data_IF_391098516504
#
_entry.id   IF_391098516504
#
_cell.length_a   1.000
_cell.length_b   1.000
_cell.length_c   1.000
_cell.angle_alpha   90.00
_cell.angle_beta   90.00
_cell.angle_gamma   90.00
#
_symmetry.space_group_name_H-M   'P 1'
#
loop_
_entity.id
_entity.type
_entity.pdbx_description
1 polymer ?
#
# COMPACT_ATOMS: atom_id res chain seq x y z
N UNK A 1 97.32 -20.77 17.09
CA UNK A 1 96.26 -19.57 16.26
C UNK A 1 94.63 -19.64 16.90
N UNK A 2 94.39 -19.64 17.51
CA UNK A 2 92.62 -20.04 18.07
C UNK A 2 91.87 -18.88 18.33
N UNK A 3 91.04 -18.43 17.46
CA UNK A 3 90.25 -17.39 16.94
C UNK A 3 88.82 -18.04 17.94
N UNK A 4 88.78 -17.46 19.17
CA UNK A 4 87.61 -17.35 20.01
C UNK A 4 86.40 -16.28 19.79
N UNK A 5 85.03 -17.49 19.24
CA UNK A 5 84.28 -16.29 18.69
C UNK A 5 83.40 -15.96 19.82
N UNK A 6 82.85 -14.83 20.51
CA UNK A 6 81.95 -14.49 21.50
C UNK A 6 80.73 -14.89 20.80
N UNK A 7 79.72 -15.53 21.65
CA UNK A 7 78.67 -15.79 21.20
C UNK A 7 77.89 -14.42 21.96
N UNK A 8 76.87 -13.67 21.15
CA UNK A 8 76.32 -12.70 21.71
C UNK A 8 74.53 -13.26 22.01
N UNK A 9 74.47 -13.60 22.79
CA UNK A 9 72.81 -14.01 23.47
C UNK A 9 71.97 -12.34 23.64
N UNK A 10 70.99 -12.81 22.10
CA UNK A 10 69.99 -11.50 22.01
C UNK A 10 68.85 -11.97 23.17
N UNK A 11 68.63 -11.69 23.80
CA UNK A 11 67.14 -11.46 24.89
C UNK A 11 66.29 -11.08 24.23
N UNK A 12 65.04 -12.21 23.68
CA UNK A 12 64.16 -11.67 22.95
C UNK A 12 62.87 -10.91 24.03
N UNK A 13 62.44 -9.58 24.56
CA UNK A 13 61.54 -8.97 25.39
C UNK A 13 60.39 -9.64 24.78
N UNK A 14 59.50 -10.71 24.76
CA UNK A 14 57.96 -10.41 24.32
C UNK A 14 57.04 -9.74 24.97
N UNK A 15 56.97 -8.69 24.49
CA UNK A 15 55.65 -7.74 24.38
C UNK A 15 54.39 -7.93 24.65
N UNK A 16 53.63 -8.50 25.39
CA UNK A 16 52.42 -9.30 25.03
C UNK A 16 51.40 -7.64 25.08
N UNK A 17 51.24 -7.74 23.82
CA UNK A 17 50.31 -6.91 23.43
C UNK A 17 48.87 -7.33 23.68
N UNK A 18 47.73 -7.08 24.53
CA UNK A 18 46.66 -7.16 24.63
C UNK A 18 46.03 -6.59 23.76
N UNK A 19 45.36 -7.79 22.66
CA UNK A 19 44.41 -7.29 21.52
C UNK A 19 42.92 -6.51 22.44
N UNK A 20 42.74 -5.98 23.05
CA UNK A 20 41.62 -5.26 23.35
C UNK A 20 40.42 -5.58 21.99
N UNK A 21 39.60 -6.16 22.28
CA UNK A 21 38.68 -6.53 20.95
C UNK A 21 37.40 -5.66 21.72
N UNK A 22 37.14 -4.15 21.07
CA UNK A 22 35.90 -3.50 21.62
C UNK A 22 34.88 -4.31 20.49
N UNK A 23 34.32 -5.18 20.90
CA UNK A 23 33.22 -6.34 19.95
C UNK A 23 32.19 -4.75 20.19
N UNK A 24 32.42 -3.84 19.00
CA UNK A 24 31.00 -2.80 19.27
C UNK A 24 30.19 -3.65 18.59
N UNK A 25 29.30 -4.03 19.53
CA UNK A 25 27.97 -4.46 19.30
C UNK A 25 27.19 -3.36 18.22
N UNK A 26 27.20 -3.83 17.10
CA UNK A 26 26.37 -2.52 16.07
C UNK A 26 25.54 -2.89 16.35
N UNK A 27 24.67 -1.78 16.73
CA UNK A 27 23.01 -1.66 17.04
C UNK A 27 22.94 -1.70 15.80
N UNK A 28 22.83 -2.56 15.02
CA UNK A 28 21.72 -2.57 13.69
C UNK A 28 20.35 -1.80 14.01
N UNK A 29 20.49 -0.77 14.02
CA UNK A 29 19.26 0.13 14.43
C UNK A 29 18.25 -0.20 13.25
N UNK A 30 17.35 -1.67 13.41
CA UNK A 30 16.25 -1.97 12.20
C UNK A 30 15.21 -0.49 11.57
N UNK A 31 15.98 -0.03 10.19
CA UNK A 31 15.18 1.07 9.76
C UNK A 31 13.60 0.91 9.76
N UNK A 32 13.12 1.59 10.38
CA UNK A 32 11.42 1.70 10.54
C UNK A 32 10.72 2.26 9.25
N UNK A 33 9.77 1.31 8.55
CA UNK A 33 9.34 1.97 7.49
C UNK A 33 8.55 3.21 7.87
N UNK A 34 8.38 4.00 6.68
CA UNK A 34 7.84 4.86 6.88
C UNK A 34 5.92 5.04 7.29
N UNK A 35 5.41 5.39 8.23
CA UNK A 35 4.29 4.92 8.16
C UNK A 35 2.71 5.40 7.13
N UNK A 36 2.13 4.80 6.35
CA UNK A 36 1.37 5.33 5.51
C UNK A 36 1.08 6.42 5.90
N UNK A 37 0.56 7.85 5.36
CA UNK A 37 -0.36 8.76 5.51
C UNK A 37 -1.40 8.33 5.96
N UNK A 38 -2.25 8.57 6.94
CA UNK A 38 -3.70 8.43 7.08
C UNK A 38 -4.23 9.85 6.27
N UNK A 39 -5.58 9.64 5.99
CA UNK A 39 -6.12 10.36 4.94
C UNK A 39 -7.82 10.56 5.06
N UNK A 40 -8.42 11.05 4.97
CA UNK A 40 -9.88 11.16 4.63
C UNK A 40 -10.61 10.35 4.38
N UNK A 41 -11.52 9.71 5.17
CA UNK A 41 -12.60 8.68 4.42
C UNK A 41 -13.40 9.36 3.22
N UNK A 42 -13.72 10.86 3.26
CA UNK A 42 -14.27 11.09 2.50
C UNK A 42 -16.10 11.18 2.56
N UNK A 43 -16.43 11.70 1.73
CA UNK A 43 -18.09 11.52 1.61
C UNK A 43 -19.29 10.74 1.24
N UNK A 44 -18.45 9.40 0.84
CA UNK A 44 -19.19 8.35 0.07
C UNK A 44 -18.77 7.13 0.29
N UNK A 45 -17.73 6.77 1.62
CA UNK A 45 -18.23 5.61 2.12
C UNK A 45 -19.41 4.66 1.75
N UNK A 46 -19.62 3.71 1.27
CA UNK A 46 -21.12 3.57 0.69
C UNK A 46 -21.86 3.22 1.83
N UNK A 47 -23.16 4.29 2.36
CA UNK A 47 -24.13 4.48 3.04
C UNK A 47 -24.90 2.94 3.25
N UNK A 48 -25.03 2.30 1.94
CA UNK A 48 -25.35 0.76 1.86
C UNK A 48 -24.29 -0.32 1.22
N UNK A 49 -23.93 -1.28 1.94
CA UNK A 49 -22.91 -1.88 1.10
C UNK A 49 -23.54 -2.92 0.46
N UNK A 50 -22.61 -3.72 -1.15
CA UNK A 50 -23.09 -4.25 -2.12
C UNK A 50 -23.93 -5.62 -1.09
N UNK A 51 -24.20 -6.29 -1.90
CA UNK A 51 -24.44 -7.87 -1.80
C UNK A 51 -23.49 -8.35 -2.05
N UNK A 52 -22.44 -8.08 -2.61
CA UNK A 52 -21.19 -8.68 -2.87
C UNK A 52 -20.49 -7.48 -2.86
N UNK A 53 -19.46 -8.25 -1.78
CA UNK A 53 -18.53 -7.60 -1.64
C UNK A 53 -16.76 -8.01 -1.66
N UNK A 54 -16.80 -9.07 -2.36
CA UNK A 54 -15.78 -10.10 -2.53
C UNK A 54 -14.79 -8.82 -2.98
N UNK A 55 -13.47 -9.28 -3.72
CA UNK A 55 -12.25 -8.64 -4.07
C UNK A 55 -11.99 -8.39 -5.42
N UNK A 56 -13.41 -9.17 -6.28
CA UNK A 56 -13.52 -8.64 -7.92
C UNK A 56 -14.83 -7.23 -7.97
N UNK A 57 -14.15 -6.20 -8.13
CA UNK A 57 -14.91 -4.79 -8.45
C UNK A 57 -15.63 -5.34 -10.10
N UNK A 58 -15.38 -5.83 -10.91
CA UNK A 58 -15.17 -5.81 -12.20
C UNK A 58 -16.74 -6.58 -12.48
N UNK A 59 -16.48 -8.02 -11.59
CA UNK A 59 -17.72 -8.84 -11.87
C UNK A 59 -18.62 -8.79 -10.94
N UNK A 60 -20.00 -8.63 -10.95
CA UNK A 60 -20.78 -8.60 -10.08
C UNK A 60 -21.23 -10.12 -9.88
N UNK A 61 -20.92 -10.94 -8.79
CA UNK A 61 -21.64 -12.64 -8.58
C UNK A 61 -21.29 -12.84 -10.11
N UNK A 62 -22.33 -13.50 -11.07
CA UNK A 62 -22.46 -14.76 -11.67
C UNK A 62 -22.71 -13.77 -12.66
N UNK A 63 -22.72 -12.68 -13.23
CA UNK A 63 -22.53 -11.85 -14.21
C UNK A 63 -21.29 -11.83 -15.28
N UNK A 64 -22.09 -11.74 -16.45
CA UNK A 64 -21.42 -12.00 -17.83
C UNK A 64 -20.58 -10.45 -18.11
N UNK A 65 -21.52 -9.78 -17.88
CA UNK A 65 -21.18 -8.34 -18.10
C UNK A 65 -20.41 -7.57 -17.21
N UNK A 66 -19.31 -7.42 -17.69
CA UNK A 66 -17.94 -6.84 -17.15
C UNK A 66 -18.19 -5.08 -16.08
N UNK A 67 -18.05 -4.46 -15.31
CA UNK A 67 -18.07 -3.03 -15.20
C UNK A 67 -17.01 -2.64 -16.45
N UNK A 68 -17.38 -1.28 -17.07
CA UNK A 68 -16.54 -0.27 -17.91
C UNK A 68 -15.52 0.15 -17.17
N UNK A 69 -14.23 0.10 -18.03
CA UNK A 69 -12.95 0.87 -17.86
C UNK A 69 -11.63 0.19 -17.48
N UNK A 70 -10.67 0.76 -17.19
CA UNK A 70 -9.26 -0.15 -17.95
C UNK A 70 -9.05 -1.05 -16.25
N UNK A 71 -9.13 -2.28 -16.38
CA UNK A 71 -8.86 -3.46 -15.39
C UNK A 71 -7.96 -3.04 -14.91
N UNK A 72 -7.77 -3.54 -13.82
CA UNK A 72 -6.50 -2.66 -12.72
C UNK A 72 -6.15 -4.22 -11.92
N UNK A 73 -5.63 -5.00 -11.40
CA UNK A 73 -4.93 -5.58 -10.51
C UNK A 73 -4.25 -4.94 -9.58
N UNK A 74 -4.68 -4.30 -8.20
CA UNK A 74 -4.15 -4.07 -7.35
C UNK A 74 -3.65 -5.03 -6.35
N UNK A 75 -2.49 -4.79 -5.89
CA UNK A 75 -2.01 -5.73 -5.01
C UNK A 75 -1.21 -5.43 -3.83
N UNK A 76 -0.60 -5.56 -3.08
CA UNK A 76 0.44 -4.93 -1.33
C UNK A 76 -0.26 -6.14 -0.37
N UNK A 77 0.81 -5.38 0.65
CA UNK A 77 0.73 -5.90 1.89
C UNK A 77 0.36 -5.13 2.87
N UNK A 78 -0.23 -5.23 4.31
CA UNK A 78 -0.13 -4.55 5.43
C UNK A 78 0.87 -4.71 5.81
N UNK A 79 1.68 -4.28 6.92
CA UNK A 79 3.16 -4.22 7.53
C UNK A 79 2.79 -3.50 8.60
N UNK A 80 3.54 -3.19 9.47
CA UNK A 80 3.99 -3.17 10.91
C UNK A 80 5.32 -2.00 10.20
N UNK A 81 5.67 -0.94 11.43
CA UNK A 81 6.82 -0.20 11.32
C UNK A 81 8.26 -0.85 11.04
N UNK A 82 8.00 -1.74 11.91
CA UNK A 82 8.95 -3.29 11.29
C UNK A 82 9.42 -3.90 10.27
N UNK A 83 8.15 -4.05 9.46
CA UNK A 83 7.95 -4.70 8.33
C UNK A 83 7.23 -5.69 8.59
N UNK A 84 6.42 -6.18 9.73
CA UNK A 84 5.73 -8.00 9.99
C UNK A 84 4.84 -7.76 9.40
N UNK A 85 4.63 -8.54 9.30
CA UNK A 85 3.32 -8.84 8.37
C UNK A 85 1.84 -8.96 9.11
N UNK A 86 0.97 -8.05 8.79
CA UNK A 86 -0.71 -8.21 9.41
C UNK A 86 -1.58 -9.22 8.84
N UNK A 87 -1.45 -10.17 9.50
CA UNK A 87 -2.63 -11.36 9.14
C UNK A 87 -4.08 -10.93 9.52
N UNK A 88 -4.74 -11.58 8.87
CA UNK A 88 -6.34 -11.26 9.33
C UNK A 88 -6.85 -10.08 9.45
N UNK A 89 -6.28 -9.33 8.52
CA UNK A 89 -7.04 -7.40 8.59
C UNK A 89 -7.89 -7.61 7.66
N UNK A 90 -8.95 -6.64 7.93
CA UNK A 90 -9.72 -6.84 6.85
C UNK A 90 -9.06 -5.76 6.15
N UNK A 91 -9.01 -5.40 4.55
CA UNK A 91 -9.04 -4.50 3.81
C UNK A 91 -10.12 -4.20 2.97
N UNK A 92 -10.89 -3.10 3.29
CA UNK A 92 -12.24 -2.25 2.18
C UNK A 92 -10.88 -1.67 1.15
N UNK A 93 -11.79 -1.32 -0.25
CA UNK A 93 -11.38 -0.72 -1.16
C UNK A 93 -12.72 -0.04 -1.35
N UNK A 94 -13.09 1.26 -1.57
CA UNK A 94 -14.02 1.85 -2.65
C UNK A 94 -13.52 3.06 -3.71
N UNK A 95 -14.37 3.49 -4.47
CA UNK A 95 -13.94 4.35 -5.42
C UNK A 95 -15.32 4.55 -6.89
N UNK A 96 -14.94 5.40 -7.42
CA UNK A 96 -16.02 5.99 -8.22
C UNK A 96 -16.33 4.76 -9.11
N UNK A 97 -16.86 4.65 -10.07
CA UNK A 97 -16.68 4.01 -11.71
C UNK A 97 -16.37 4.73 -12.83
N UNK A 98 -15.78 4.18 -13.94
CA UNK A 98 -15.47 4.60 -14.45
C UNK A 98 -15.85 6.20 -15.25
N UNK A 99 -17.76 6.54 -14.85
CA UNK A 99 -18.39 7.81 -14.99
C UNK A 99 -18.42 8.75 -14.24
N UNK A 100 -17.24 8.77 -13.10
CA UNK A 100 -16.94 9.13 -11.84
C UNK A 100 -18.33 9.17 -11.19
N UNK A 101 -19.14 8.13 -10.81
CA UNK A 101 -20.07 8.43 -9.90
C UNK A 101 -19.51 6.94 -8.62
N UNK A 102 -20.10 7.07 -7.29
CA UNK A 102 -19.97 6.45 -6.48
C UNK A 102 -20.93 5.60 -6.17
N UNK A 103 -20.46 4.89 -5.15
CA UNK A 103 -21.77 3.04 -4.92
C UNK A 103 -22.20 4.29 -3.21
N UNK A 104 -22.90 5.53 -3.62
CA UNK A 104 -23.57 6.41 -2.42
C UNK A 104 -24.53 6.73 -2.57
N UNK A 105 -25.68 6.98 -2.02
CA UNK A 105 -27.09 7.27 -2.29
C UNK A 105 -27.14 8.77 -2.70
N UNK A 106 -26.03 9.68 -2.03
CA UNK A 106 -25.89 10.90 -2.52
C UNK A 106 -25.53 11.44 -3.97
N UNK A 107 -24.83 10.55 -3.84
CA UNK A 107 -24.04 10.54 -5.29
C UNK A 107 -24.84 9.87 -6.89
N UNK A 108 -24.96 8.32 -6.37
CA UNK A 108 -25.74 7.65 -7.58
C UNK A 108 -27.18 7.68 -7.53
N UNK A 109 -27.89 8.30 -6.60
CA UNK A 109 -29.34 8.78 -6.88
C UNK A 109 -29.58 10.25 -7.64
N UNK A 110 -28.24 10.91 -7.53
CA UNK A 110 -27.90 12.45 -8.25
C UNK A 110 -28.02 12.11 -9.89
N UNK A 111 -26.77 10.72 -10.03
CA UNK A 111 -26.47 10.26 -11.04
C UNK A 111 -26.87 9.08 -11.77
N UNK A 112 -27.93 8.13 -11.56
CA UNK A 112 -28.36 7.47 -11.71
C UNK A 112 -28.20 6.69 -12.71
N UNK A 113 -29.23 7.31 -14.22
CA UNK A 113 -28.79 6.87 -15.51
C UNK A 113 -26.94 7.51 -16.06
N UNK A 114 -26.14 7.82 -15.31
CA UNK A 114 -24.53 7.74 -15.49
C UNK A 114 -23.89 6.69 -14.79
N UNK A 115 -24.40 6.04 -13.76
CA UNK A 115 -24.09 4.71 -13.11
C UNK A 115 -23.66 3.24 -13.78
N UNK A 116 -22.61 3.18 -13.75
CA UNK A 116 -22.35 1.35 -14.35
C UNK A 116 -22.43 0.77 -13.22
N UNK A 117 -23.82 -0.06 -13.76
CA UNK A 117 -24.77 -1.05 -12.67
C UNK A 117 -23.55 -2.26 -12.53
N UNK A 118 -22.97 -2.24 -13.57
CA UNK A 118 -21.59 -3.65 -13.56
C UNK A 118 -20.56 -3.23 -12.59
N UNK A 119 -20.26 -2.35 -12.42
CA UNK A 119 -19.38 -2.05 -11.22
C UNK A 119 -19.72 -2.21 -9.65
N UNK A 120 -18.96 -3.02 -9.24
CA UNK A 120 -19.09 -3.35 -7.80
C UNK A 120 -19.03 -2.02 -6.19
N UNK A 121 -18.03 -0.80 -7.14
CA UNK A 121 -17.92 0.05 -6.23
C UNK A 121 -17.04 0.12 -5.14
N UNK A 122 -17.19 -1.19 -4.95
CA UNK A 122 -16.70 -1.84 -2.95
C UNK A 122 -16.50 -2.77 -2.95
N UNK A 123 -15.28 -3.33 -2.17
CA UNK A 123 -14.93 -4.61 -2.02
C UNK A 123 -13.81 -4.60 -0.70
N UNK A 124 -13.70 -5.74 0.06
CA UNK A 124 -13.49 -6.26 0.91
C UNK A 124 -12.31 -7.77 0.65
N UNK A 125 -10.97 -7.21 1.48
CA UNK A 125 -10.28 -8.80 1.62
C UNK A 125 -9.63 -8.64 2.52
N UNK A 126 -9.59 -10.09 3.25
CA UNK A 126 -9.18 -10.71 4.49
C UNK A 126 -7.29 -10.70 4.38
N UNK A 127 -6.54 -10.45 4.91
CA UNK A 127 -4.97 -10.55 4.76
C UNK A 127 -4.42 -11.67 4.87
N UNK A 128 -3.64 -12.18 3.85
CA UNK A 128 -3.21 -13.70 4.07
C UNK A 128 -1.90 -13.58 5.45
N UNK A 129 -1.61 -15.02 5.57
CA UNK A 129 -0.44 -14.87 6.42
C UNK A 129 1.10 -13.70 6.57
N UNK A 130 0.91 -13.70 4.84
CA UNK A 130 1.89 -12.59 4.94
C UNK A 130 1.66 -11.14 4.52
N UNK A 131 0.45 -11.05 5.28
CA UNK A 131 -0.02 -9.65 4.57
C UNK A 131 -0.73 -9.37 3.59
N UNK A 132 -0.73 -10.31 2.91
CA UNK A 132 -0.86 -9.97 1.27
C UNK A 132 -2.86 -9.84 0.95
N UNK A 133 -2.80 -8.78 -0.21
CA UNK A 133 -4.39 -8.60 -0.32
C UNK A 133 -4.46 -8.49 -1.36
N UNK A 134 -5.10 -8.04 -2.39
CA UNK A 134 -5.59 -8.48 -4.03
C UNK A 134 -6.78 -7.71 -3.85
N UNK A 135 -7.35 -6.60 -5.22
CA UNK A 135 -8.10 -6.84 -5.68
C UNK A 135 -8.00 -6.68 -7.02
N UNK A 136 -9.13 -7.11 -8.10
CA UNK A 136 -9.21 -6.59 -9.20
C UNK A 136 -10.67 -5.49 -9.46
N UNK A 137 -10.08 -4.39 -9.60
CA UNK A 137 -11.02 -3.41 -9.81
C UNK A 137 -10.92 -1.79 -11.25
N UNK A 138 -11.29 -1.15 -11.39
CA UNK A 138 -10.88 -0.22 -12.50
C UNK A 138 -9.63 1.03 -12.31
N UNK A 139 -8.63 1.23 -13.10
CA UNK A 139 -7.79 2.60 -12.72
C UNK A 139 -9.20 3.67 -12.60
N UNK A 140 -8.38 4.13 -11.18
CA UNK A 140 -9.29 5.46 -10.70
C UNK A 140 -9.17 6.36 -11.47
N UNK A 141 -10.41 7.49 -11.33
CA UNK A 141 -10.60 8.38 -12.78
C UNK A 141 -10.90 9.72 -11.90
N UNK A 142 -10.36 11.01 -12.02
CA UNK A 142 -11.15 11.95 -11.47
C UNK A 142 -12.16 12.62 -11.03
N UNK A 143 -12.92 13.37 -10.43
CA UNK A 143 -14.36 13.44 -10.38
C UNK A 143 -14.22 14.76 -9.62
N UNK A 144 -15.95 15.22 -9.75
CA UNK A 144 -16.02 17.17 -9.72
C UNK A 144 -15.42 17.29 -8.49
N UNK A 145 -14.67 18.37 -8.11
CA UNK A 145 -14.19 18.49 -6.44
C UNK A 145 -12.82 17.39 -6.47
N UNK A 146 -12.34 16.66 -6.59
CA UNK A 146 -11.25 15.84 -6.98
C UNK A 146 -10.62 15.67 -8.01
N UNK A 147 -9.93 16.00 -8.29
CA UNK A 147 -9.05 16.17 -9.87
C UNK A 147 -7.67 14.90 -9.41
N UNK A 148 -7.25 14.62 -8.66
CA UNK A 148 -6.58 13.57 -8.68
C UNK A 148 -7.06 12.12 -8.12
N UNK A 149 -7.28 11.21 -9.46
CA UNK A 149 -7.89 9.47 -9.50
C UNK A 149 -7.20 9.42 -8.36
N UNK A 150 -8.38 8.28 -7.30
CA UNK A 150 -7.78 7.78 -6.36
C UNK A 150 -8.78 6.39 -5.48
N UNK A 151 -8.22 5.68 -5.14
CA UNK A 151 -9.15 4.89 -4.77
C UNK A 151 -8.73 5.26 -2.96
N UNK A 152 -10.09 4.66 -2.42
CA UNK A 152 -9.55 4.87 -0.93
C UNK A 152 -10.22 3.26 -0.34
N UNK A 153 -8.98 3.55 0.81
CA UNK A 153 -8.51 1.86 1.24
C UNK A 153 -8.62 2.16 2.91
N UNK A 154 -9.35 1.36 3.66
CA UNK A 154 -9.09 1.29 5.25
C UNK A 154 -8.91 -0.12 4.94
N UNK A 155 -7.90 0.02 5.96
CA UNK A 155 -7.46 -1.16 6.91
C UNK A 155 -8.17 -1.23 8.74
N UNK A 156 -8.70 -2.32 8.89
CA UNK A 156 -9.44 -2.41 10.13
C UNK A 156 -8.94 -3.82 10.82
N UNK A 157 -9.06 -4.37 12.32
CA UNK A 157 -8.91 -5.56 12.78
C UNK A 157 -9.64 -6.09 13.75
N UNK A 158 -10.40 -7.08 14.24
CA UNK A 158 -11.18 -7.04 15.50
C UNK A 158 -12.51 -5.76 15.48
N UNK A 159 -12.64 -5.37 14.49
CA UNK A 159 -13.63 -4.43 14.23
C UNK A 159 -13.08 -3.11 14.61
N UNK A 160 -12.08 -2.75 14.93
CA UNK A 160 -11.38 -1.73 14.81
C UNK A 160 -10.64 -0.91 13.77
N UNK A 161 -11.08 0.21 13.45
CA UNK A 161 -10.19 0.63 12.52
C UNK A 161 -8.86 1.14 12.54
N UNK A 162 -7.76 0.49 12.01
CA UNK A 162 -6.58 0.89 12.47
C UNK A 162 -5.89 2.26 10.94
N UNK A 163 -6.30 2.32 9.91
CA UNK A 163 -5.79 3.33 8.94
C UNK A 163 -6.85 3.42 7.93
N UNK A 164 -7.49 4.58 7.59
CA UNK A 164 -8.30 4.83 6.31
C UNK A 164 -7.13 5.85 6.10
N UNK A 165 -6.65 5.72 4.55
CA UNK A 165 -6.16 6.50 3.72
C UNK A 165 -6.69 6.32 2.46
N UNK A 166 -5.65 6.90 0.90
CA UNK A 166 -6.40 7.00 -0.19
C UNK A 166 -5.02 6.65 -1.19
N UNK A 167 -5.23 5.83 -2.22
CA UNK A 167 -3.67 5.38 -3.03
C UNK A 167 -4.47 6.66 -4.20
N UNK A 168 -3.31 6.82 -4.69
CA UNK A 168 -3.45 8.05 -5.94
C UNK A 168 -2.45 7.71 -6.99
N UNK A 169 -2.94 7.80 -8.09
CA UNK A 169 -2.25 7.58 -9.34
C UNK A 169 -0.78 8.74 -9.51
N UNK A 170 0.27 7.81 -9.50
CA UNK A 170 1.50 8.78 -9.66
C UNK A 170 1.67 9.31 -10.91
N UNK A 171 2.04 10.69 -10.97
CA UNK A 171 2.53 11.14 -11.93
C UNK A 171 1.31 11.89 -12.92
N UNK A 172 -0.09 11.85 -12.53
CA UNK A 172 -1.27 12.49 -12.77
C UNK A 172 -1.54 14.01 -12.18
N UNK A 173 -1.39 14.62 -13.37
CA UNK A 173 -1.16 16.36 -13.34
C UNK A 173 -2.28 16.93 -12.30
N UNK A 174 -3.78 16.03 -12.07
CA UNK A 174 -4.78 16.11 -11.07
C UNK A 174 -4.04 16.79 -9.48
N UNK A 175 -2.92 15.85 -9.27
CA UNK A 175 -2.36 15.56 -7.81
C UNK A 175 -1.77 17.08 -7.63
N UNK A 176 -1.50 17.87 -8.69
CA UNK A 176 -0.94 19.27 -8.00
C UNK A 176 -2.40 19.80 -7.84
N UNK A 177 -2.77 19.97 -8.02
CA UNK A 177 -4.26 20.73 -7.97
C UNK A 177 -5.09 19.67 -6.55
N UNK A 178 -5.37 18.61 -6.13
CA UNK A 178 -5.97 17.96 -5.16
C UNK A 178 -5.73 18.75 -3.90
N UNK A 179 -6.90 19.22 -3.00
CA UNK A 179 -6.97 20.05 -2.03
C UNK A 179 -6.53 18.64 -0.90
N UNK A 180 -7.49 17.60 -0.77
CA UNK A 180 -6.90 16.45 0.24
C UNK A 180 -5.42 15.70 0.33
N UNK A 181 -4.70 15.64 -0.96
CA UNK A 181 -3.41 15.44 -1.14
C UNK A 181 -2.33 16.41 -1.13
N UNK A 182 -2.46 18.06 -1.17
CA UNK A 182 -1.80 18.88 -0.75
C UNK A 182 -1.87 19.06 0.71
N UNK A 183 -2.75 18.40 1.23
CA UNK A 183 -2.76 19.03 3.11
C UNK A 183 -2.03 18.25 3.23
N UNK A 184 -1.37 16.97 2.59
CA UNK A 184 0.06 16.33 3.35
C UNK A 184 1.18 17.25 2.89
N UNK A 185 1.74 17.84 3.86
CA UNK A 185 2.96 18.95 3.69
C UNK A 185 4.03 18.28 3.32
N UNK A 186 4.75 17.06 3.76
CA UNK A 186 5.91 16.56 3.29
C UNK A 186 6.18 15.56 2.13
N UNK A 187 6.79 16.10 0.92
CA UNK A 187 6.88 15.71 -0.20
C UNK A 187 7.23 13.84 0.35
N UNK A 188 8.12 13.61 1.31
CA UNK A 188 8.33 12.27 1.52
C UNK A 188 6.97 11.13 1.86
N UNK A 189 5.93 11.83 2.65
CA UNK A 189 4.70 11.52 3.40
C UNK A 189 3.40 11.13 1.59
N UNK A 190 4.00 11.92 1.08
CA UNK A 190 3.28 12.29 -0.31
C UNK A 190 3.59 10.93 -1.20
N UNK A 191 4.86 10.97 -1.27
CA UNK A 191 5.26 9.93 -2.30
C UNK A 191 4.97 8.69 -1.77
N UNK A 192 4.42 8.14 -0.70
CA UNK A 192 4.25 7.06 0.03
C UNK A 192 2.31 6.45 -0.42
N UNK A 193 1.62 8.10 -0.26
CA UNK A 193 -0.02 7.78 -1.11
C UNK A 193 0.14 7.47 -2.95
N UNK A 194 1.26 7.32 -3.39
CA UNK A 194 0.92 7.35 -4.91
C UNK A 194 1.38 5.91 -5.06
N UNK A 195 1.14 5.16 -6.44
CA UNK A 195 0.56 3.78 -7.08
C UNK A 195 1.30 4.15 -8.17
N UNK A 196 2.06 2.81 -8.55
CA UNK A 196 2.54 2.98 -10.01
C UNK A 196 1.50 2.18 -10.66
N UNK A 197 0.61 2.99 -11.55
CA UNK A 197 0.02 1.89 -12.21
C UNK A 197 0.16 1.62 -13.77
N UNK A 198 0.51 0.35 -13.82
CA UNK A 198 1.68 0.06 -15.23
C UNK A 198 0.89 -0.95 -15.82
N UNK A 199 0.79 -0.77 -17.50
CA UNK A 199 -0.03 -1.43 -17.95
C UNK A 199 0.69 -2.54 -18.44
N UNK A 200 0.30 -3.76 -18.50
CA UNK A 200 0.22 -5.12 -18.47
C UNK A 200 0.90 -5.44 -19.83
N UNK A 201 1.60 -6.04 -20.38
CA UNK A 201 1.80 -6.37 -21.37
C UNK A 201 0.99 -7.15 -22.58
N UNK A 202 0.80 -6.90 -23.49
CA UNK A 202 -0.62 -7.13 -24.55
C UNK A 202 -0.53 -8.73 -24.29
N UNK A 203 0.88 -9.40 -24.47
CA UNK A 203 0.72 -10.74 -25.16
C UNK A 203 0.19 -11.77 -23.39
N UNK A 204 0.31 -11.03 -22.24
CA UNK A 204 -0.37 -11.57 -21.06
C UNK A 204 -2.29 -11.16 -20.88
N UNK A 205 -2.32 -10.69 -22.07
CA UNK A 205 -3.83 -9.97 -21.68
C UNK A 205 -5.39 -11.49 -21.75
N UNK A 206 -5.85 -11.17 -21.57
CA UNK A 206 -7.42 -12.37 -21.31
C UNK A 206 -7.88 -11.97 -23.33
N UNK A 207 -8.91 -13.32 -23.36
CA UNK A 207 -8.54 -13.03 -24.65
C UNK A 207 -9.71 -11.89 -25.25
N UNK A 208 -10.12 -11.11 -24.42
CA UNK A 208 -10.85 -9.99 -24.87
C UNK A 208 -10.18 -8.62 -26.10
N UNK A 209 -8.87 -9.09 -25.30
CA UNK A 209 -8.32 -7.54 -25.77
C UNK A 209 -8.30 -6.54 -25.08
N UNK A 210 -8.59 -6.49 -23.98
CA UNK A 210 -8.48 -5.32 -22.88
C UNK A 210 -7.50 -4.86 -22.18
N UNK A 211 -7.38 -3.07 -22.32
CA UNK A 211 -5.70 -3.49 -21.95
C UNK A 211 -6.29 -3.65 -19.98
N UNK A 212 -5.05 -4.39 -19.14
CA UNK A 212 -5.21 -4.61 -18.20
C UNK A 212 -3.81 -3.69 -17.17
N UNK A 213 -4.16 -3.27 -16.16
CA UNK A 213 -3.03 -2.38 -15.57
C UNK A 213 -2.57 -3.24 -13.97
N UNK A 214 -1.25 -2.66 -13.73
CA UNK A 214 -1.03 -3.51 -12.12
C UNK A 214 -0.50 -2.51 -11.64
N UNK A 215 -1.17 -2.37 -10.12
CA UNK A 215 -0.25 -1.44 -8.99
C UNK A 215 0.13 -2.20 -7.83
N UNK A 216 1.00 -2.32 -7.26
CA UNK A 216 1.39 -2.82 -5.91
C UNK A 216 0.96 -2.04 -4.93
N UNK A 217 0.71 -1.59 -3.95
CA UNK A 217 0.84 -0.73 -2.50
C UNK A 217 0.88 -1.37 -1.55
N UNK A 218 2.20 -1.31 -1.06
CA UNK A 218 2.45 -1.58 0.43
C UNK A 218 1.50 -0.77 1.58
N UNK A 219 0.63 -0.75 2.29
CA UNK A 219 0.50 -0.19 3.71
C UNK A 219 1.30 -0.53 4.94
N UNK A 220 1.68 0.43 5.10
CA UNK A 220 2.55 0.66 6.38
C UNK A 220 1.90 0.93 7.83
N UNK A 221 1.65 0.63 8.61
CA UNK A 221 0.51 1.11 9.76
C UNK A 221 1.72 1.79 10.77
N UNK A 222 1.09 3.17 11.14
CA UNK A 222 1.98 3.84 11.97
C UNK A 222 1.99 3.36 13.26
N UNK A 223 0.81 2.45 14.03
CA UNK A 223 0.73 1.84 14.91
C UNK A 223 1.59 0.30 15.10
N UNK A 224 1.69 -0.44 15.65
CA UNK A 224 1.16 -2.13 15.93
C UNK A 224 -0.53 -2.07 16.18
N UNK A 225 -0.95 -2.94 16.05
CA UNK A 225 -2.17 -3.69 17.02
C UNK A 225 -2.32 -3.63 18.41
N UNK A 226 -0.97 -3.73 18.82
CA UNK A 226 -0.69 -4.07 20.20
C UNK A 226 -0.61 -2.47 20.75
N UNK A 227 -0.04 -1.58 20.70
CA UNK A 227 0.01 -0.04 20.72
C UNK A 227 -1.35 0.43 20.98
N UNK A 228 -2.48 0.09 20.60
CA UNK A 228 -3.59 0.52 20.22
C UNK A 228 -4.43 0.13 21.53
N UNK A 229 -4.03 -1.02 22.17
CA UNK A 229 -4.70 -1.02 23.47
C UNK A 229 -4.10 -0.36 24.87
N UNK A 230 -3.27 0.03 24.88
CA UNK A 230 -2.32 1.20 25.96
C UNK A 230 -3.26 2.30 25.82
N UNK A 231 -3.98 3.06 24.95
CA UNK A 231 -4.42 4.36 24.73
C UNK A 231 -5.47 4.59 25.72
#
# INVERSE_FOLDING_TARGET
>A
MSLRSKSVSRRLAMTAGGAVFFSTRGAFADQLLAPTPRLTEGPFYPDRLPLDQDNDLIVIGESTTPAVGEVTHLTGRVLTPTGTALRNATVEIWQCDANAVYLHSRDSDAKKSQQDQHFQGYGQFETAGDGGYRFRTIKPVPYPGRPAPHIHIKVSQNGQELLTTQLLVRGHAGNARDGVFRRVREKQQRELLLGDFRKLDESKLTKAGIPEWSCHFDIILGQSPADAKEG
#
